data_IF_337258579944
#
_entry.id   IF_337258579944
#
_cell.length_a   1.000
_cell.length_b   1.000
_cell.length_c   1.000
_cell.angle_alpha   90.00
_cell.angle_beta   90.00
_cell.angle_gamma   90.00
#
_symmetry.space_group_name_H-M   'P 1'
#
loop_
_entity.id
_entity.type
_entity.pdbx_description
1 polymer ?
#
# COMPACT_ATOMS: atom_id res chain seq x y z
N UNK A 1 -19.20 21.86 7.97
CA UNK A 1 -19.23 20.58 7.84
C UNK A 1 -18.23 19.90 7.84
N UNK A 2 -17.79 19.04 9.07
CA UNK A 2 -16.80 18.13 9.00
C UNK A 2 -16.18 16.73 9.05
N UNK A 3 -16.76 16.91 7.08
CA UNK A 3 -16.94 15.43 6.61
C UNK A 3 -15.86 14.62 7.15
N UNK A 4 -16.13 13.44 7.88
CA UNK A 4 -15.33 12.59 8.09
C UNK A 4 -15.06 12.09 6.95
N UNK A 5 -13.86 11.95 6.11
CA UNK A 5 -13.79 11.58 4.80
C UNK A 5 -13.50 10.11 4.54
N UNK A 6 -12.88 9.46 5.64
CA UNK A 6 -12.68 8.02 5.75
C UNK A 6 -13.59 7.38 6.11
N UNK A 7 -14.93 7.98 6.59
CA UNK A 7 -16.22 6.94 6.78
C UNK A 7 -16.64 6.95 5.57
N UNK A 8 -16.49 8.57 4.71
CA UNK A 8 -17.24 8.64 3.35
C UNK A 8 -16.84 7.38 2.49
N UNK A 9 -15.83 7.35 2.21
CA UNK A 9 -14.79 6.50 1.76
C UNK A 9 -14.73 4.82 1.92
N UNK A 10 -15.51 4.46 3.14
CA UNK A 10 -15.68 3.27 3.68
C UNK A 10 -17.42 2.78 3.36
N UNK A 11 -17.92 4.17 3.53
CA UNK A 11 -19.48 3.49 3.17
C UNK A 11 -19.82 3.46 1.78
N UNK A 12 -18.79 4.45 1.04
CA UNK A 12 -18.70 4.14 -0.76
C UNK A 12 -18.51 2.70 -0.85
N UNK A 13 -17.08 2.53 -0.52
CA UNK A 13 -16.81 0.85 -0.62
C UNK A 13 -18.21 0.00 -0.59
N UNK A 14 -18.39 -0.16 0.78
CA UNK A 14 -19.11 -0.85 1.02
C UNK A 14 -20.90 -0.92 0.21
N UNK A 15 -21.10 0.25 -0.17
CA UNK A 15 -22.00 0.59 -1.07
C UNK A 15 -21.80 -0.18 -2.30
N UNK A 16 -20.42 -0.96 -2.82
CA UNK A 16 -20.12 -1.49 -3.28
C UNK A 16 -19.29 -0.55 -4.94
N UNK A 17 -18.64 0.48 -4.27
CA UNK A 17 -18.06 1.46 -5.48
C UNK A 17 -16.78 0.81 -5.63
N UNK A 18 -16.46 0.29 -7.01
CA UNK A 18 -15.39 -0.13 -7.48
C UNK A 18 -13.98 0.52 -6.87
N UNK A 19 -13.17 0.13 -5.98
CA UNK A 19 -12.05 0.34 -5.85
C UNK A 19 -10.83 0.36 -6.75
N UNK A 20 -10.91 -0.17 -7.61
CA UNK A 20 -10.30 -0.56 -8.72
C UNK A 20 -10.71 1.04 -9.71
N UNK A 21 -11.56 1.32 -10.23
CA UNK A 21 -12.04 2.48 -11.29
C UNK A 21 -11.23 3.29 -11.49
N UNK A 22 -10.91 3.08 -12.84
CA UNK A 22 -9.74 4.36 -12.98
C UNK A 22 -10.59 5.51 -13.75
N UNK A 23 -9.91 6.75 -13.17
CA UNK A 23 -10.67 7.90 -14.44
C UNK A 23 -9.94 7.97 -15.64
N UNK A 24 -10.05 9.27 -16.25
CA UNK A 24 -9.82 9.38 -18.14
C UNK A 24 -8.31 9.12 -18.03
N UNK A 25 -7.16 9.60 -16.58
CA UNK A 25 -6.32 9.71 -16.82
C UNK A 25 -5.51 8.11 -16.12
N UNK A 26 -6.72 7.43 -16.00
CA UNK A 26 -6.12 6.19 -15.39
C UNK A 26 -5.36 6.16 -14.13
N UNK A 27 -6.21 7.02 -13.10
CA UNK A 27 -5.87 7.16 -11.87
C UNK A 27 -6.55 6.19 -11.55
N UNK A 28 -6.39 5.59 -10.35
CA UNK A 28 -7.20 4.80 -9.66
C UNK A 28 -7.73 5.45 -8.06
N UNK A 29 -8.33 4.90 -7.19
CA UNK A 29 -8.83 5.55 -6.24
C UNK A 29 -7.51 6.04 -5.41
N UNK A 30 -6.13 5.26 -5.31
CA UNK A 30 -4.85 5.68 -4.64
C UNK A 30 -4.19 6.92 -5.12
N UNK A 31 -4.15 6.96 -6.79
CA UNK A 31 -3.35 7.96 -7.38
C UNK A 31 -4.40 9.08 -6.88
N UNK A 32 -5.46 9.22 -6.87
CA UNK A 32 -6.39 10.32 -6.45
C UNK A 32 -6.30 10.69 -4.79
N UNK A 33 -6.08 9.98 -3.57
CA UNK A 33 -5.62 9.75 -2.77
C UNK A 33 -4.05 10.76 -2.44
N UNK A 34 -3.41 10.27 -3.41
CA UNK A 34 -2.03 10.57 -3.63
C UNK A 34 -2.04 12.19 -3.94
N UNK A 35 -2.52 12.47 -5.30
CA UNK A 35 -2.84 13.99 -5.88
C UNK A 35 -3.54 15.04 -4.65
N UNK A 36 -4.72 14.71 -4.39
CA UNK A 36 -5.26 15.58 -4.12
C UNK A 36 -5.73 15.45 -1.96
N UNK A 37 -4.72 14.57 -1.02
CA UNK A 37 -4.80 14.35 0.00
C UNK A 37 -3.34 15.45 0.73
N UNK A 38 -4.17 17.02 0.92
CA UNK A 38 -3.47 18.24 1.74
C UNK A 38 -2.77 17.18 2.73
N UNK A 39 -3.08 17.27 4.02
CA UNK A 39 -2.56 16.72 4.91
C UNK A 39 -2.30 14.93 4.73
N UNK A 40 -0.95 14.64 4.18
CA UNK A 40 -0.54 13.11 3.23
C UNK A 40 -0.01 12.64 4.86
N UNK A 41 -0.05 13.22 5.66
CA UNK A 41 0.78 12.33 6.99
C UNK A 41 -0.32 12.37 7.99
N UNK A 42 -1.83 12.56 7.60
CA UNK A 42 -2.96 12.40 8.70
C UNK A 42 -3.52 11.10 8.77
N UNK A 43 -3.74 10.97 9.66
CA UNK A 43 -4.21 9.32 10.33
C UNK A 43 -5.50 8.98 9.58
N UNK A 44 -6.18 9.86 8.75
CA UNK A 44 -7.28 9.55 7.86
C UNK A 44 -7.01 9.16 6.36
N UNK A 45 -5.80 9.37 5.69
CA UNK A 45 -5.08 8.84 4.81
C UNK A 45 -4.23 7.74 4.48
N UNK A 46 -3.85 7.31 6.20
CA UNK A 46 -3.45 5.82 6.12
C UNK A 46 -4.33 5.12 6.48
N UNK A 47 -5.62 5.20 6.77
CA UNK A 47 -6.64 4.63 6.93
C UNK A 47 -7.68 4.58 5.96
N UNK A 48 -7.66 5.67 4.50
CA UNK A 48 -7.99 5.42 3.57
C UNK A 48 -7.61 4.34 2.76
N UNK A 49 -5.77 4.61 2.76
CA UNK A 49 -5.43 3.75 1.97
C UNK A 49 -5.47 2.23 2.56
N UNK A 50 -4.90 1.90 3.23
CA UNK A 50 -5.48 0.45 4.13
C UNK A 50 -7.08 -0.07 3.64
N UNK A 51 -7.82 0.88 3.77
CA UNK A 51 -9.38 0.39 3.46
C UNK A 51 -9.29 -0.02 1.46
N UNK A 52 -8.51 0.92 0.80
CA UNK A 52 -8.35 0.35 -0.98
C UNK A 52 -7.42 -0.43 -1.24
N UNK A 53 -6.61 -0.97 -0.34
CA UNK A 53 -5.70 -1.86 -0.56
C UNK A 53 -6.53 -3.34 -0.29
N UNK A 54 -7.02 -3.09 1.06
CA UNK A 54 -7.84 -4.14 1.34
C UNK A 54 -9.24 -5.14 0.54
N UNK A 55 -9.45 -3.49 -0.07
CA UNK A 55 -10.33 -3.68 -1.62
C UNK A 55 -9.64 -4.48 -2.63
N UNK A 56 -8.34 -4.68 -2.40
CA UNK A 56 -7.63 -5.10 -3.55
C UNK A 56 -7.15 -4.10 -4.56
N UNK A 57 -7.00 -2.81 -4.34
CA UNK A 57 -6.13 -1.87 -5.04
C UNK A 57 -4.65 -2.28 -4.85
N UNK A 58 -4.01 -1.99 -6.23
CA UNK A 58 -2.77 -2.40 -6.19
C UNK A 58 -2.07 -1.01 -6.30
N UNK A 59 -1.14 -0.74 -5.11
CA UNK A 59 -0.31 0.35 -4.94
C UNK A 59 0.73 1.11 -6.08
N UNK A 60 1.21 -0.20 -6.65
CA UNK A 60 2.13 -0.08 -7.49
C UNK A 60 1.43 -0.04 -9.43
N UNK A 61 -0.19 -0.07 -9.47
CA UNK A 61 -0.37 0.14 -10.62
C UNK A 61 -0.24 1.51 -11.18
N UNK A 62 1.14 1.54 -12.58
CA UNK A 62 0.75 2.82 -13.16
C UNK A 62 -0.66 3.37 -13.71
N UNK A 63 -0.74 5.13 -13.60
CA UNK A 63 -1.75 5.81 -14.41
C UNK A 63 -1.43 5.65 -16.23
N UNK A 64 -2.20 5.94 -17.09
CA UNK A 64 -1.77 6.27 -18.31
C UNK A 64 -0.81 7.21 -18.69
N UNK A 65 -0.05 8.01 -17.54
CA UNK A 65 1.13 8.69 -17.76
C UNK A 65 2.35 7.54 -17.15
N UNK A 66 2.22 6.83 -17.02
CA UNK A 66 3.38 5.64 -16.22
C UNK A 66 3.65 5.85 -15.11
N UNK A 67 2.65 7.01 -13.99
CA UNK A 67 2.99 7.67 -12.82
C UNK A 67 2.29 6.58 -12.16
N UNK A 68 3.06 5.61 -10.70
CA UNK A 68 2.43 5.23 -9.42
C UNK A 68 1.80 6.14 -8.82
N UNK A 69 0.51 5.62 -7.92
CA UNK A 69 0.19 6.56 -6.86
C UNK A 69 1.48 7.00 -6.11
N UNK A 70 2.55 6.43 -5.76
CA UNK A 70 3.88 7.08 -5.06
C UNK A 70 4.28 8.05 -5.99
N UNK A 71 4.35 7.85 -7.27
CA UNK A 71 5.16 9.07 -8.11
C UNK A 71 4.22 10.72 -7.95
N UNK A 72 2.93 10.53 -8.15
CA UNK A 72 2.12 11.69 -7.73
C UNK A 72 2.47 12.22 -6.66
N UNK A 73 2.90 11.75 -5.57
CA UNK A 73 2.76 12.75 -4.17
C UNK A 73 3.54 12.16 -2.96
N UNK A 74 4.35 12.83 -2.42
CA UNK A 74 5.05 12.23 -1.08
C UNK A 74 4.62 11.43 -0.53
N UNK A 75 3.91 10.43 -0.54
CA UNK A 75 3.06 9.29 -0.37
C UNK A 75 3.85 8.00 0.49
N UNK A 76 4.78 8.81 1.89
CA UNK A 76 5.48 8.30 3.01
C UNK A 76 4.42 6.72 3.39
N UNK A 77 3.13 6.96 2.99
CA UNK A 77 2.38 5.96 3.66
C UNK A 77 2.46 5.00 2.88
N UNK A 78 2.41 4.67 1.43
CA UNK A 78 3.17 3.44 0.46
C UNK A 78 4.33 2.78 0.92
N UNK A 79 5.39 3.97 0.90
CA UNK A 79 6.53 3.64 1.39
C UNK A 79 6.54 2.57 2.53
N UNK A 80 5.60 2.66 3.81
CA UNK A 80 5.73 1.98 5.23
C UNK A 80 4.80 0.83 4.70
N UNK A 81 4.14 0.48 3.62
CA UNK A 81 4.25 -0.85 3.07
C UNK A 81 4.69 -1.75 2.34
N UNK A 82 5.65 -1.12 1.74
CA UNK A 82 6.91 -1.68 0.80
C UNK A 82 7.73 -2.28 1.91
N UNK A 83 7.99 -1.17 2.75
CA UNK A 83 9.13 -1.89 3.95
C UNK A 83 8.58 -3.02 4.58
N UNK A 84 7.23 -3.32 5.12
CA UNK A 84 7.14 -4.26 6.20
C UNK A 84 7.09 -5.55 5.08
N UNK A 85 7.17 -5.85 4.31
CA UNK A 85 7.18 -6.93 2.76
C UNK A 85 8.57 -7.41 3.51
N UNK A 86 9.65 -6.18 2.74
CA UNK A 86 11.12 -6.53 3.55
C UNK A 86 11.49 -7.37 4.74
N UNK A 87 11.01 -6.21 5.69
CA UNK A 87 11.14 -7.07 7.09
C UNK A 87 10.89 -8.49 7.44
N UNK A 88 9.54 -9.08 6.97
CA UNK A 88 9.18 -10.41 6.58
C UNK A 88 10.27 -11.04 6.12
N UNK A 89 11.13 -10.95 5.01
CA UNK A 89 11.33 -11.26 4.41
C UNK A 89 12.71 -11.88 5.05
N UNK A 90 13.54 -10.84 5.85
CA UNK A 90 14.85 -11.06 6.31
C UNK A 90 14.33 -11.83 7.82
N UNK A 91 13.13 -11.77 8.15
CA UNK A 91 13.20 -12.86 9.28
C UNK A 91 13.06 -14.00 8.85
N UNK A 92 12.25 -14.55 8.06
CA UNK A 92 12.25 -16.19 6.67
C UNK A 92 13.91 -16.59 6.91
N UNK A 93 14.62 -15.71 6.63
CA UNK A 93 16.21 -16.07 5.64
C UNK A 93 16.79 -16.66 7.23
N UNK A 94 16.28 -15.69 8.51
CA UNK A 94 17.34 -16.05 9.84
C UNK A 94 16.73 -17.71 10.86
N UNK A 95 16.04 -17.78 9.95
CA UNK A 95 15.46 -19.68 10.61
C UNK A 95 15.76 -20.78 10.24
N UNK A 96 16.45 -20.70 8.60
CA UNK A 96 16.87 -21.45 8.21
C UNK A 96 18.44 -21.88 7.92
N UNK A 97 19.10 -20.83 8.74
CA UNK A 97 20.84 -21.39 8.73
C UNK A 97 21.00 -22.13 9.84
N UNK A 98 20.31 -22.30 10.84
CA UNK A 98 20.58 -22.80 12.55
C UNK A 98 20.57 -24.37 12.43
N UNK A 99 20.70 -25.19 11.26
CA UNK A 99 20.82 -26.52 11.22
C UNK A 99 21.66 -27.63 10.36
N UNK A 100 22.01 -26.61 9.64
CA UNK A 100 23.58 -27.40 8.81
C UNK A 100 24.81 -28.02 10.24
N UNK A 101 24.25 -29.08 10.61
CA UNK A 101 25.66 -29.84 11.29
C UNK A 101 27.26 -29.61 10.82
N UNK A 102 27.46 -29.61 12.54
CA UNK A 102 29.29 -29.56 11.73
C UNK A 102 30.00 -30.67 10.97
N UNK A 103 30.82 -30.24 10.54
CA UNK A 103 31.87 -31.05 9.69
C UNK A 103 32.36 -32.33 10.79
N UNK A 104 31.85 -33.40 10.10
CA UNK A 104 32.47 -34.46 10.58
C UNK A 104 33.80 -34.90 9.35
N UNK A 105 34.89 -34.13 10.34
CA UNK A 105 36.56 -34.70 9.65
C UNK A 105 36.72 -35.82 9.91
N UNK A 106 36.78 -36.74 8.71
CA UNK A 106 37.65 -38.01 8.46
C UNK A 106 38.83 -37.99 8.77
N UNK A 107 39.47 -38.75 9.06
CA UNK A 107 40.83 -39.52 9.30
C UNK A 107 41.65 -39.50 7.97
#
# INVERSE_FOLDING_TARGET
>A
MNTNKVEVVRDLLNAGADALATDVYGDTPLHALAKFSGDKQSFDVNEMVELLLAHGADPKQPNNEGLTPHDLGDFLALERLDRRDRLQEVVAQTRTESTEGSPRRAL
#
